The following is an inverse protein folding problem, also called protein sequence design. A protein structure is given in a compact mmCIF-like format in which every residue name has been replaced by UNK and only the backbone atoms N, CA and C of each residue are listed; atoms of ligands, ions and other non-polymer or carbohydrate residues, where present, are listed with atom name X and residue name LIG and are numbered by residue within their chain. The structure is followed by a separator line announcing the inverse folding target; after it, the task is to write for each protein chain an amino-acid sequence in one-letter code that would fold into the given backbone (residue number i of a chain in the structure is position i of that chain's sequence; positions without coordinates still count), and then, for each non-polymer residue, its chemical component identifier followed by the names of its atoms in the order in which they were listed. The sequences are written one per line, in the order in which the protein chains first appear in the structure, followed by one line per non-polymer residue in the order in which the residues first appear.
data_IF_050803068900
#
_entry.id   IF_050803068900
#
_cell.length_a   1.000
_cell.length_b   1.000
_cell.length_c   1.000
_cell.angle_alpha   90.00
_cell.angle_beta   90.00
_cell.angle_gamma   90.00
#
_symmetry.space_group_name_H-M   'P 1'
#
loop_
_entity.id
_entity.type
_entity.pdbx_description
1 polymer ?
#
# COMPACT_ATOMS: atom_id res chain seq x y z
N UNK A 1 -2.98 -15.39 -3.39
CA UNK A 1 -1.66 -15.29 -3.48
C UNK A 1 -1.46 -16.64 -1.85
N UNK A 2 -0.42 -16.66 -1.45
CA UNK A 2 -0.12 -17.32 -0.16
C UNK A 2 0.30 -15.94 0.81
N UNK A 3 -0.59 -16.49 2.20
CA UNK A 3 -0.95 -16.01 3.36
C UNK A 3 0.40 -15.36 3.49
N UNK A 4 0.30 -14.01 4.11
CA UNK A 4 1.63 -13.04 5.09
C UNK A 4 1.82 -14.04 6.24
N UNK A 5 2.77 -14.45 6.84
CA UNK A 5 3.52 -14.68 8.22
C UNK A 5 3.14 -13.45 9.02
N UNK A 6 3.35 -13.94 10.20
CA UNK A 6 3.60 -12.96 11.07
C UNK A 6 4.34 -11.99 11.07
N UNK A 7 5.92 -12.94 11.05
CA UNK A 7 6.87 -12.04 10.68
C UNK A 7 6.91 -10.92 9.71
N UNK A 8 6.23 -11.34 8.54
CA UNK A 8 6.06 -10.49 7.57
C UNK A 8 5.49 -9.58 7.69
N UNK A 9 4.19 -9.48 8.38
CA UNK A 9 3.08 -8.56 8.73
C UNK A 9 4.35 -7.57 10.04
N UNK A 10 4.64 -8.61 11.05
CA UNK A 10 5.71 -7.40 12.18
C UNK A 10 6.67 -6.84 10.96
N UNK A 11 7.16 -6.99 9.86
CA UNK A 11 8.19 -6.43 9.07
C UNK A 11 7.45 -5.02 8.57
N UNK A 12 6.17 -5.49 8.24
CA UNK A 12 5.54 -4.52 6.95
C UNK A 12 5.21 -3.07 8.63
N UNK A 13 4.56 -4.08 9.19
CA UNK A 13 4.13 -2.91 10.58
C UNK A 13 5.60 -1.68 10.86
N UNK A 14 6.83 -2.50 11.16
CA UNK A 14 7.89 -1.77 11.32
C UNK A 14 8.27 -0.39 10.22
N UNK A 15 7.77 -1.03 8.94
CA UNK A 15 7.97 -0.24 8.16
C UNK A 15 7.07 1.07 7.68
N UNK A 16 5.35 0.73 8.33
CA UNK A 16 4.85 1.76 8.47
C UNK A 16 4.75 2.92 9.86
N UNK A 17 6.25 2.42 10.82
CA UNK A 17 6.36 3.40 12.04
C UNK A 17 5.51 2.63 13.00
N UNK A 18 4.97 1.09 13.02
CA UNK A 18 3.80 0.96 14.15
C UNK A 18 4.92 -0.50 14.63
N UNK A 19 4.60 -0.26 16.29
CA UNK A 19 5.44 -1.56 16.63
C UNK A 19 4.31 -2.24 16.38
N UNK A 20 3.98 -3.71 15.88
CA UNK A 20 2.98 -4.97 16.61
C UNK A 20 3.27 -5.39 17.41
N UNK A 21 2.26 -5.88 18.45
CA UNK A 21 2.96 -6.61 18.98
C UNK A 21 1.52 -7.62 19.65
N UNK A 22 1.48 -8.87 20.11
CA UNK A 22 0.41 -9.48 20.45
C UNK A 22 -0.40 -8.72 21.54
N UNK A 23 -1.78 -8.83 21.48
CA UNK A 23 -2.55 -9.84 20.61
C UNK A 23 -3.35 -9.20 19.14
N UNK A 24 -2.43 -8.01 19.31
CA UNK A 24 -2.68 -6.62 17.93
C UNK A 24 -1.99 -7.62 16.45
N UNK A 25 -0.82 -8.51 16.60
CA UNK A 25 0.08 -8.84 15.76
C UNK A 25 -1.09 -10.03 15.08
N UNK A 26 -1.83 -10.93 16.02
CA UNK A 26 -2.51 -12.05 15.59
C UNK A 26 -3.66 -11.04 14.89
N UNK A 27 -4.32 -10.44 15.28
CA UNK A 27 -5.42 -9.76 14.74
C UNK A 27 -5.02 -9.11 13.10
N UNK A 28 -4.36 -8.40 13.21
CA UNK A 28 -3.72 -7.39 12.11
C UNK A 28 -3.51 -8.32 11.34
N UNK A 29 -2.67 -9.53 11.09
CA UNK A 29 -1.90 -10.76 10.22
C UNK A 29 -3.02 -11.16 9.99
N UNK A 30 -4.95 -11.58 10.38
CA UNK A 30 -5.42 -12.16 9.79
C UNK A 30 -6.81 -11.27 8.74
N UNK A 31 -6.51 -9.70 9.47
CA UNK A 31 -7.34 -9.11 8.79
C UNK A 31 -6.60 -8.27 7.54
N UNK A 32 -5.09 -8.27 6.80
CA UNK A 32 -4.83 -8.35 6.33
C UNK A 32 -4.32 -9.27 4.98
N UNK A 33 -4.88 -10.30 5.33
CA UNK A 33 -4.60 -11.78 4.83
C UNK A 33 -6.19 -11.68 3.85
N UNK A 34 -7.45 -11.97 4.86
CA UNK A 34 -8.53 -11.23 4.54
C UNK A 34 -8.70 -10.21 2.99
N UNK A 35 -8.00 -9.26 3.55
CA UNK A 35 -8.15 -8.53 2.77
C UNK A 35 -7.45 -8.12 1.56
N UNK A 36 -6.26 -9.23 1.21
CA UNK A 36 -5.75 -9.49 -0.07
C UNK A 36 -6.36 -10.62 -0.84
N UNK A 37 -7.11 -11.47 0.12
CA UNK A 37 -8.21 -12.34 -0.85
C UNK A 37 -9.58 -11.54 -1.36
N UNK A 38 -9.41 -10.83 -1.05
CA UNK A 38 -10.78 -9.58 -0.86
C UNK A 38 -10.65 -9.06 -2.73
N UNK A 39 -9.05 -8.26 -2.23
CA UNK A 39 -8.12 -7.24 -3.79
C UNK A 39 -8.12 -8.66 -4.50
N UNK A 40 -7.63 -9.51 -4.48
CA UNK A 40 -7.19 -10.63 -5.25
C UNK A 40 -8.80 -11.09 -6.01
N UNK A 41 -9.98 -10.96 -5.73
CA UNK A 41 -10.90 -11.12 -6.15
C UNK A 41 -11.96 -9.64 -7.40
N UNK A 42 -11.03 -8.69 -6.69
CA UNK A 42 -11.06 -7.38 -7.36
C UNK A 42 -10.37 -7.20 -9.25
N UNK A 43 -10.93 -7.91 -10.04
CA UNK A 43 -10.63 -7.42 -11.20
C UNK A 43 -11.26 -6.60 -12.20
N UNK A 44 -11.01 -5.29 -12.25
CA UNK A 44 -11.99 -4.52 -12.86
C UNK A 44 -11.44 -4.20 -14.38
N UNK A 45 -12.84 -4.57 -15.26
CA UNK A 45 -12.85 -4.50 -16.44
C UNK A 45 -11.84 -3.11 -17.12
N UNK A 46 -10.39 -3.33 -17.96
CA UNK A 46 -9.63 -2.21 -18.54
C UNK A 46 -8.88 -1.81 -17.50
N UNK A 47 -8.40 -2.61 -16.50
CA UNK A 47 -7.58 -1.96 -16.08
C UNK A 47 -6.30 -1.89 -16.88
N UNK A 48 -6.01 -2.67 -17.42
CA UNK A 48 -4.71 -2.56 -18.28
C UNK A 48 -4.84 -1.37 -19.49
N UNK A 49 -6.21 -0.34 -19.56
CA UNK A 49 -6.21 0.65 -20.37
C UNK A 49 -6.38 1.54 -19.75
N UNK A 50 -5.59 2.05 -18.31
CA UNK A 50 -5.56 2.64 -17.60
C UNK A 50 -4.33 3.32 -17.01
N UNK A 51 -3.95 4.30 -17.72
CA UNK A 51 -3.06 5.15 -16.90
C UNK A 51 -2.43 4.79 -15.84
N UNK A 52 -1.51 4.32 -15.01
CA UNK A 52 -1.41 4.66 -13.30
C UNK A 52 -1.03 6.28 -12.80
N UNK A 53 -1.81 6.10 -11.98
CA UNK A 53 -1.79 7.62 -11.32
C UNK A 53 0.06 8.33 -11.42
N UNK A 54 0.07 9.70 -11.45
CA UNK A 54 1.68 9.98 -11.40
C UNK A 54 1.98 9.36 -9.70
N UNK A 55 2.92 9.58 -9.59
CA UNK A 55 3.64 9.29 -8.29
C UNK A 55 3.58 10.69 -7.31
N UNK A 56 3.94 11.71 -8.56
CA UNK A 56 4.35 12.89 -8.01
C UNK A 56 2.69 13.69 -7.99
N UNK A 57 2.18 14.26 -6.91
CA UNK A 57 0.74 14.77 -7.34
C UNK A 57 0.99 16.21 -8.33
N UNK A 58 0.15 16.20 -9.19
CA UNK A 58 0.44 17.37 -10.54
C UNK A 58 0.76 18.70 -10.14
N UNK A 59 0.12 19.01 -8.84
CA UNK A 59 0.41 20.00 -7.87
C UNK A 59 1.84 20.70 -7.81
N UNK A 60 2.23 19.36 -7.01
CA UNK A 60 3.52 18.95 -6.82
C UNK A 60 4.28 19.24 -7.58
N UNK A 61 4.54 18.86 -8.89
CA UNK A 61 5.29 19.22 -10.03
C UNK A 61 5.15 20.47 -10.36
N UNK A 62 4.29 21.14 -10.26
CA UNK A 62 4.13 22.78 -10.54
C UNK A 62 4.95 23.41 -9.85
N UNK A 63 4.88 23.36 -8.60
CA UNK A 63 5.61 24.03 -7.66
C UNK A 63 7.11 23.67 -7.67
N UNK A 64 7.84 22.29 -8.06
CA UNK A 64 8.98 22.23 -8.05
C UNK A 64 9.60 22.50 -9.52
N UNK A 65 8.56 23.29 -10.91
CA UNK A 65 9.17 24.08 -11.73
C UNK A 65 9.10 25.42 -11.66
N UNK A 66 8.34 25.72 -10.77
CA UNK A 66 8.34 27.69 -10.42
C UNK A 66 9.57 27.65 -9.72
N UNK A 67 9.90 26.44 -8.93
CA UNK A 67 10.95 26.72 -8.33
C UNK A 67 12.35 26.90 -9.04
N UNK A 68 12.62 26.49 -10.08
CA UNK A 68 14.19 26.42 -10.90
C UNK A 68 13.62 27.27 -11.78
N UNK A 69 12.81 28.63 -11.90
CA UNK A 69 12.67 29.65 -12.20
C UNK A 69 13.49 31.05 -11.55
N UNK A 70 13.85 30.51 -10.85
CA UNK A 70 13.80 31.68 -9.89
C UNK A 70 15.30 32.27 -9.86
#
# INVERSE_FOLDING_TARGET
MTDLTKEEVKSLGKAAGIELQEPHLTEVTYNINALRELLDQIQPEGLETIEPLPIIHPYDLEEMLEQDNG
#
